data_IF_915208806648
#
_entry.id   IF_915208806648
#
_cell.length_a   1.000
_cell.length_b   1.000
_cell.length_c   1.000
_cell.angle_alpha   90.00
_cell.angle_beta   90.00
_cell.angle_gamma   90.00
#
_symmetry.space_group_name_H-M   'P 1'
#
loop_
_entity.id
_entity.type
_entity.pdbx_description
1 polymer ?
#
# COMPACT_ATOMS: atom_id res chain seq x y z
N UNK A 1 1.91 -13.97 18.77
CA UNK A 1 1.04 -12.65 18.23
C UNK A 1 0.03 -13.67 17.18
N UNK A 2 -1.03 -12.98 17.21
CA UNK A 2 -1.86 -13.81 16.23
C UNK A 2 -1.54 -12.89 15.18
N UNK A 3 -1.95 -14.14 13.76
CA UNK A 3 -1.78 -13.42 12.42
C UNK A 3 -2.62 -12.72 12.07
N UNK A 4 -2.44 -11.14 11.80
CA UNK A 4 -3.13 -10.02 11.23
C UNK A 4 -3.42 -10.15 9.89
N UNK A 5 -4.19 -10.69 10.07
CA UNK A 5 -5.17 -11.26 8.41
C UNK A 5 -5.78 -9.61 8.11
N UNK A 6 -5.52 -9.24 7.04
CA UNK A 6 -6.32 -7.85 6.79
C UNK A 6 -7.01 -8.39 5.13
N UNK A 7 -7.83 -7.95 5.00
CA UNK A 7 -8.59 -8.12 3.62
C UNK A 7 -7.69 -6.86 2.69
N UNK A 8 -7.77 -7.23 1.22
CA UNK A 8 -6.98 -6.21 0.38
C UNK A 8 -8.02 -4.59 0.48
N UNK A 9 -9.09 -4.80 0.68
CA UNK A 9 -10.26 -3.59 0.13
C UNK A 9 -9.73 -2.84 1.65
N UNK A 10 -9.38 -3.78 2.51
CA UNK A 10 -8.70 -2.57 3.90
C UNK A 10 -7.33 -1.93 3.87
N UNK A 11 -7.16 -2.19 2.84
CA UNK A 11 -5.52 -1.86 2.34
C UNK A 11 -5.55 -0.59 1.36
N UNK A 12 -6.52 -1.12 0.29
CA UNK A 12 -6.82 0.06 -0.89
C UNK A 12 -7.48 1.46 -0.11
N UNK A 13 -6.28 2.18 -0.40
CA UNK A 13 -6.94 3.81 -0.17
C UNK A 13 -6.43 3.81 1.35
N UNK A 14 -5.69 3.27 2.11
CA UNK A 14 -4.76 3.90 2.83
C UNK A 14 -3.47 4.83 3.15
N UNK A 15 -3.46 5.33 3.32
CA UNK A 15 -2.36 6.58 3.40
C UNK A 15 -0.83 5.75 3.77
N UNK A 16 -0.02 5.92 2.86
CA UNK A 16 1.64 5.13 2.64
C UNK A 16 2.59 6.83 3.42
N UNK A 17 2.81 6.50 4.80
CA UNK A 17 3.55 7.48 5.07
C UNK A 17 5.20 6.77 5.96
N UNK A 18 6.09 7.76 5.81
CA UNK A 18 7.35 7.38 5.87
C UNK A 18 7.83 6.64 7.30
N UNK A 19 8.40 6.96 7.90
CA UNK A 19 9.11 7.21 9.51
C UNK A 19 9.26 8.56 10.13
N UNK A 20 8.89 9.22 9.39
CA UNK A 20 9.10 10.89 9.86
C UNK A 20 7.82 11.52 9.51
N UNK A 21 6.49 10.28 9.67
CA UNK A 21 5.42 11.18 9.26
C UNK A 21 4.90 11.62 8.18
N UNK A 22 5.54 11.57 7.17
CA UNK A 22 5.37 12.41 5.84
C UNK A 22 4.61 11.41 4.75
N UNK A 23 3.42 11.91 4.44
CA UNK A 23 2.58 11.37 3.71
C UNK A 23 3.38 11.22 1.88
N UNK A 24 3.12 9.96 1.45
CA UNK A 24 4.34 9.37 0.24
C UNK A 24 2.94 8.93 -0.67
N UNK A 25 2.13 8.87 -0.21
CA UNK A 25 0.66 8.62 -1.36
C UNK A 25 -0.09 8.03 -0.61
N UNK A 26 -1.00 7.09 -1.05
CA UNK A 26 -2.01 6.38 -1.13
C UNK A 26 -2.22 4.92 -1.56
N UNK A 27 -2.48 3.36 -1.19
CA UNK A 27 -2.64 2.40 -2.22
C UNK A 27 -3.59 2.62 -2.54
N UNK A 28 -3.18 2.19 -4.20
CA UNK A 28 -4.30 2.01 -5.39
C UNK A 28 -4.33 0.85 -5.64
N UNK A 29 -3.27 -0.36 -5.53
CA UNK A 29 -3.54 -1.47 -5.49
C UNK A 29 -3.04 -2.53 -4.80
N UNK A 30 -3.37 -3.56 -5.18
CA UNK A 30 -2.30 -5.14 -4.48
C UNK A 30 -1.93 -5.94 -5.83
N UNK A 31 -0.98 -6.17 -6.01
CA UNK A 31 -0.53 -6.81 -7.34
C UNK A 31 -0.10 -8.87 -6.69
N UNK A 32 -1.04 -9.24 -7.35
CA UNK A 32 -0.80 -10.72 -7.06
C UNK A 32 0.05 -11.57 -8.00
N UNK A 33 1.14 -12.45 -7.84
CA UNK A 33 1.85 -12.97 -8.51
C UNK A 33 1.00 -14.14 -8.79
N UNK A 34 0.31 -14.63 -10.13
CA UNK A 34 -0.86 -15.84 -10.56
C UNK A 34 0.19 -17.65 -10.65
N UNK A 35 1.42 -17.02 -10.60
CA UNK A 35 2.06 -18.46 -10.10
C UNK A 35 2.23 -18.92 -8.79
N UNK A 36 2.44 -18.31 -7.61
CA UNK A 36 2.13 -18.40 -6.02
C UNK A 36 0.80 -18.38 -5.58
N UNK A 37 0.62 -17.22 -5.82
CA UNK A 37 -0.86 -16.76 -5.05
C UNK A 37 -0.19 -16.07 -4.11
N UNK A 38 1.24 -15.06 -4.11
CA UNK A 38 1.44 -14.57 -2.99
C UNK A 38 1.29 -12.80 -3.68
N UNK A 39 1.64 -11.55 -2.68
CA UNK A 39 2.03 -10.25 -3.28
C UNK A 39 2.98 -10.59 -3.76
N UNK A 40 3.16 -9.81 -5.14
CA UNK A 40 4.71 -9.53 -5.47
C UNK A 40 4.77 -7.88 -5.08
N UNK A 41 3.75 -7.10 -5.12
CA UNK A 41 4.36 -5.30 -4.81
C UNK A 41 2.67 -5.13 -4.58
N UNK A 42 3.01 -3.74 -3.97
CA UNK A 42 1.32 -2.63 -4.05
C UNK A 42 2.28 -1.39 -5.06
N UNK A 43 1.18 -0.91 -5.31
CA UNK A 43 1.26 0.33 -6.38
C UNK A 43 1.14 1.17 -5.09
N UNK A 44 1.52 2.19 -4.99
CA UNK A 44 1.55 3.31 -4.64
C UNK A 44 0.59 4.75 -5.48
N UNK A 45 -0.05 5.39 -5.59
CA UNK A 45 0.14 6.73 -6.25
C UNK A 45 -0.15 7.78 -5.46
N UNK A 46 0.94 8.72 -6.11
CA UNK A 46 1.45 10.01 -5.55
C UNK A 46 1.20 11.08 -5.97
N UNK A 47 1.24 12.40 -5.91
CA UNK A 47 0.73 13.54 -6.77
C UNK A 47 -0.59 13.30 -7.34
N UNK A 48 -1.07 14.39 -7.70
CA UNK A 48 -2.05 14.65 -8.76
C UNK A 48 -2.86 15.39 -7.89
N UNK A 49 -4.44 15.38 -8.52
CA UNK A 49 -5.71 15.66 -7.76
C UNK A 49 -6.66 15.03 -8.84
N UNK A 50 -7.73 14.34 -7.95
CA UNK A 50 -8.86 13.48 -7.96
C UNK A 50 -8.50 12.05 -9.21
N UNK A 51 -7.00 11.80 -8.71
CA UNK A 51 -6.37 10.43 -10.02
C UNK A 51 -6.13 11.18 -11.47
N UNK A 52 -6.07 12.72 -11.72
CA UNK A 52 -5.30 13.00 -12.93
C UNK A 52 -3.92 13.40 -12.53
N UNK A 53 -2.98 12.97 -13.54
CA UNK A 53 -1.95 13.19 -13.29
C UNK A 53 -1.06 12.65 -12.40
N UNK A 54 -1.51 11.43 -11.66
CA UNK A 54 -0.90 10.66 -10.20
C UNK A 54 0.20 9.79 -11.10
N UNK A 55 1.66 9.97 -10.16
CA UNK A 55 2.43 8.66 -10.44
C UNK A 55 2.08 7.53 -9.64
N UNK A 56 2.86 6.50 -10.35
CA UNK A 56 2.19 5.04 -9.93
C UNK A 56 4.00 4.72 -9.65
N UNK A 57 3.88 4.23 -8.47
CA UNK A 57 5.26 3.13 -7.53
C UNK A 57 5.06 1.66 -7.41
N UNK A 58 5.28 1.25 -7.99
CA UNK A 58 5.58 -0.44 -7.56
C UNK A 58 6.59 -0.21 -6.37
N UNK A 59 6.09 -0.73 -5.15
CA UNK A 59 6.55 -0.76 -4.21
C UNK A 59 6.59 -2.01 -3.28
N UNK A 60 7.74 -2.79 -3.39
CA UNK A 60 7.42 -4.74 -2.66
C UNK A 60 7.24 -4.01 -1.43
N UNK A 61 6.06 -5.36 -0.99
CA UNK A 61 5.26 -5.93 0.22
C UNK A 61 6.09 -5.70 1.55
N UNK A 62 7.20 -6.18 1.08
CA UNK A 62 8.35 -6.27 2.43
C UNK A 62 8.70 -4.72 3.03
N UNK A 63 8.48 -3.76 2.33
CA UNK A 63 8.64 -2.43 2.46
C UNK A 63 8.07 -1.68 3.62
N UNK A 64 6.86 -2.28 3.81
CA UNK A 64 5.95 -1.96 4.62
C UNK A 64 5.95 -2.58 6.15
N UNK A 65 5.34 -1.72 6.86
CA UNK A 65 4.75 -1.83 8.38
C UNK A 65 3.55 -2.00 8.07
N UNK A 66 2.88 -2.66 9.30
CA UNK A 66 0.75 -2.13 9.37
C UNK A 66 1.30 -1.42 11.03
N UNK A 67 0.51 -0.42 10.62
CA UNK A 67 0.46 0.68 12.05
C UNK A 67 -0.50 0.56 12.59
N UNK A 68 -0.76 -1.18 13.03
CA UNK A 68 -1.69 -1.32 13.53
C UNK A 68 -2.66 -0.29 14.93
N UNK A 69 -1.66 0.41 14.89
CA UNK A 69 -1.96 1.69 16.31
C UNK A 69 -2.87 3.22 15.46
N UNK A 70 -2.58 3.12 14.54
CA UNK A 70 -3.04 4.09 13.92
C UNK A 70 -3.93 3.73 12.85
N UNK A 71 -4.43 2.59 13.10
CA UNK A 71 -6.08 1.92 11.65
C UNK A 71 -7.29 2.35 12.02
#
# INVERSE_FOLDING_TARGET
MEDLILSATTLIGDDVVNYNGENLGEVKEIMLDTNTGEVAYVVVSFGGFLGMGDKLFAVPMTAFEIDTANK
#
